data_IF_462180660450
#
_entry.id   IF_462180660450
#
_cell.length_a   1.000
_cell.length_b   1.000
_cell.length_c   1.000
_cell.angle_alpha   90.00
_cell.angle_beta   90.00
_cell.angle_gamma   90.00
#
_symmetry.space_group_name_H-M   'P 1'
#
loop_
_entity.id
_entity.type
_entity.pdbx_description
1 polymer ?
#
# COMPACT_ATOMS: atom_id res chain seq x y z
N UNK A 1 -15.30 6.75 9.68
CA UNK A 1 -14.52 7.03 8.53
C UNK A 1 -14.04 6.18 8.70
N UNK A 2 -13.37 5.34 7.55
CA UNK A 2 -12.56 4.28 7.12
C UNK A 2 -11.26 4.19 7.58
N UNK A 3 -10.28 3.14 7.99
CA UNK A 3 -9.30 3.21 7.59
C UNK A 3 -8.79 3.33 5.87
N UNK A 4 -7.61 3.96 5.98
CA UNK A 4 -6.99 3.75 4.70
C UNK A 4 -5.83 3.17 4.46
N UNK A 5 -5.07 1.98 4.37
CA UNK A 5 -4.27 1.12 4.13
C UNK A 5 -3.17 2.58 3.06
N UNK A 6 -2.45 1.28 2.71
CA UNK A 6 -1.32 1.78 1.03
C UNK A 6 -1.73 2.58 -0.40
N UNK A 7 -3.31 2.32 -0.41
CA UNK A 7 -4.26 2.51 -1.49
C UNK A 7 -5.50 3.23 -0.91
N UNK A 8 -5.59 4.43 -1.86
CA UNK A 8 -6.96 5.04 -1.48
C UNK A 8 -8.28 4.54 -2.29
N UNK A 9 -9.22 4.72 -2.16
CA UNK A 9 -10.49 4.02 -3.03
C UNK A 9 -10.00 4.79 -4.63
N UNK A 10 -9.34 5.79 -4.76
CA UNK A 10 -8.86 5.93 -6.13
C UNK A 10 -7.75 5.32 -6.80
N UNK A 11 -6.82 5.00 -5.86
CA UNK A 11 -6.21 4.52 -6.00
C UNK A 11 -6.18 2.64 -6.46
N UNK A 12 -7.16 2.21 -6.01
CA UNK A 12 -7.82 0.83 -6.07
C UNK A 12 -8.31 1.19 -7.67
N UNK A 13 -9.48 1.94 -7.76
CA UNK A 13 -10.13 2.06 -8.84
C UNK A 13 -8.91 2.13 -10.14
N UNK A 14 -7.94 2.86 -10.23
CA UNK A 14 -7.23 3.51 -11.06
C UNK A 14 -6.20 2.34 -11.10
N UNK A 15 -5.24 1.59 -10.34
CA UNK A 15 -4.54 0.14 -10.07
C UNK A 15 -5.39 -1.02 -11.13
N UNK A 16 -6.69 -1.07 -10.78
CA UNK A 16 -7.19 -2.10 -11.11
C UNK A 16 -7.77 -2.01 -12.42
N UNK A 17 -7.68 -0.77 -13.34
CA UNK A 17 -8.11 -0.73 -14.16
C UNK A 17 -9.38 -0.58 -14.35
N UNK A 18 -10.50 -0.23 -13.44
CA UNK A 18 -11.84 -0.13 -13.40
C UNK A 18 -12.15 1.73 -13.57
N UNK A 19 -11.45 2.11 -13.64
CA UNK A 19 -11.47 4.25 -14.03
C UNK A 19 -11.33 3.98 -15.47
N UNK A 20 -11.46 4.74 -16.21
CA UNK A 20 -11.44 5.24 -17.41
C UNK A 20 -11.31 5.92 -17.68
N UNK A 21 -9.33 6.46 -17.14
CA UNK A 21 -8.98 7.22 -17.19
C UNK A 21 -7.77 7.20 -17.56
N UNK A 22 -7.45 8.70 -18.55
CA UNK A 22 -5.91 8.51 -19.36
C UNK A 22 -4.73 7.89 -18.55
N UNK A 23 -4.03 7.29 -19.52
CA UNK A 23 -2.47 6.41 -19.06
C UNK A 23 -1.49 7.23 -17.83
N UNK A 24 -1.71 8.66 -17.92
CA UNK A 24 -1.13 9.52 -17.09
C UNK A 24 -1.43 9.55 -15.92
N UNK A 25 -3.04 9.31 -15.51
CA UNK A 25 -3.52 9.40 -14.09
C UNK A 25 -3.22 8.16 -13.48
N UNK A 26 -3.48 7.06 -14.17
CA UNK A 26 -3.02 5.43 -14.26
C UNK A 26 -1.66 5.38 -13.30
N UNK A 27 -0.62 6.12 -14.00
CA UNK A 27 0.76 5.68 -14.25
C UNK A 27 1.04 6.92 -12.68
N UNK A 28 0.83 7.59 -12.87
CA UNK A 28 0.56 8.69 -11.29
C UNK A 28 0.14 8.19 -10.24
N UNK A 29 -0.99 7.22 -10.13
CA UNK A 29 -1.37 6.59 -9.10
C UNK A 29 -0.46 5.21 -8.53
N UNK A 30 -0.01 4.73 -9.61
CA UNK A 30 0.87 3.43 -9.76
C UNK A 30 2.03 4.26 -9.28
N UNK A 31 2.65 5.49 -9.45
CA UNK A 31 4.05 5.29 -9.22
C UNK A 31 3.90 6.35 -7.60
N UNK A 32 2.48 6.85 -6.92
CA UNK A 32 2.10 7.19 -5.87
C UNK A 32 2.46 5.76 -4.70
N UNK A 33 1.68 4.89 -4.95
CA UNK A 33 1.46 3.65 -4.66
C UNK A 33 2.99 2.93 -4.16
N UNK A 34 3.94 2.87 -5.51
CA UNK A 34 5.73 2.56 -5.28
C UNK A 34 5.75 3.24 -4.17
N UNK A 35 5.87 4.91 -3.78
CA UNK A 35 6.26 5.09 -2.55
C UNK A 35 6.37 4.93 -1.49
N UNK A 36 4.84 4.62 -1.32
CA UNK A 36 3.98 4.15 -0.30
C UNK A 36 4.65 2.99 0.72
N UNK A 37 4.79 2.22 -0.80
CA UNK A 37 5.70 0.21 -0.20
C UNK A 37 6.65 0.40 -0.06
N UNK A 38 7.43 1.86 -0.18
CA UNK A 38 9.16 2.01 0.32
C UNK A 38 8.90 2.71 1.70
N UNK A 39 7.98 3.50 1.63
CA UNK A 39 7.80 4.09 3.45
C UNK A 39 7.19 2.86 4.55
N UNK A 40 6.46 1.85 4.07
CA UNK A 40 6.10 1.13 4.39
C UNK A 40 6.93 0.09 4.82
N UNK A 41 8.40 -0.36 3.93
CA UNK A 41 9.51 -0.71 4.50
C UNK A 41 9.94 -0.40 5.75
N UNK A 42 10.09 0.92 5.59
CA UNK A 42 10.85 1.33 6.87
C UNK A 42 9.75 1.18 7.88
N UNK A 43 8.37 1.65 7.92
CA UNK A 43 7.28 1.28 8.85
C UNK A 43 7.72 -0.49 9.44
N UNK A 44 7.84 -0.90 8.49
CA UNK A 44 7.81 -2.37 8.89
C UNK A 44 9.21 -2.70 9.32
N UNK A 45 10.33 -2.20 9.37
CA UNK A 45 11.48 -2.25 10.33
C UNK A 45 10.92 -1.51 11.83
N UNK A 46 10.83 -0.44 11.78
CA UNK A 46 10.05 0.42 13.19
C UNK A 46 9.51 -0.94 13.91
N UNK A 47 8.19 -1.35 13.41
CA UNK A 47 7.38 -2.43 13.81
C UNK A 47 8.60 -3.74 14.39
N UNK A 48 8.98 -4.36 13.48
CA UNK A 48 9.99 -5.42 13.76
C UNK A 48 11.31 -5.23 15.52
N UNK A 49 11.17 -4.16 15.34
CA UNK A 49 12.46 -3.33 16.54
C UNK A 49 11.45 -3.46 17.77
N UNK A 50 10.50 -2.69 17.41
CA UNK A 50 9.50 -1.76 18.78
C UNK A 50 8.07 -2.85 19.10
N UNK A 51 7.37 -3.37 18.13
CA UNK A 51 6.22 -4.74 18.71
C UNK A 51 6.27 -5.36 17.37
N UNK A 52 7.35 -6.30 17.51
CA UNK A 52 7.62 -7.64 16.46
C UNK A 52 5.91 -8.53 16.47
N UNK A 53 5.11 -8.39 17.22
CA UNK A 53 3.50 -9.15 17.31
C UNK A 53 2.34 -7.88 15.87
N UNK A 54 3.30 -7.28 15.98
CA UNK A 54 2.38 -6.47 14.96
C UNK A 54 2.82 -6.81 13.59
N UNK A 55 4.46 -6.55 13.79
CA UNK A 55 5.52 -7.29 12.44
C UNK A 55 4.64 -8.08 11.58
N UNK A 56 4.60 -9.46 12.66
CA UNK A 56 4.41 -10.54 11.93
C UNK A 56 2.87 -10.24 11.51
N UNK A 57 1.71 -9.66 12.32
CA UNK A 57 0.53 -9.35 11.77
C UNK A 57 0.13 -8.62 10.55
N UNK A 58 1.22 -8.08 10.32
CA UNK A 58 1.68 -7.26 8.97
C UNK A 58 1.92 -8.08 8.21
N UNK A 59 3.08 -9.04 8.29
CA UNK A 59 3.66 -10.20 7.46
C UNK A 59 2.55 -11.27 6.67
N UNK A 60 2.09 -11.22 7.92
CA UNK A 60 0.62 -12.32 7.24
C UNK A 60 -0.44 -12.15 6.58
N UNK A 61 -0.34 -10.68 6.59
CA UNK A 61 -2.06 -9.79 5.65
C UNK A 61 -0.96 -9.48 4.65
N UNK A 62 0.47 -9.45 4.47
CA UNK A 62 0.71 -9.56 3.17
C UNK A 62 1.23 -10.23 2.18
N UNK A 63 1.91 -11.30 3.08
CA UNK A 63 2.35 -12.64 2.16
C UNK A 63 1.67 -13.95 2.26
N UNK A 64 1.18 -14.37 1.46
CA UNK A 64 0.29 -15.33 1.21
C UNK A 64 1.94 -16.71 1.63
N UNK A 65 1.13 -17.57 2.64
CA UNK A 65 2.35 -18.81 3.06
C UNK A 65 3.26 -19.44 2.60
#
# INVERSE_FOLDING_TARGET
>A
MGVTAIMTKTDRERVSGEADVPDSKRYESISRVRQRIDELETDAEILKENHPDLYEELREAVCDE
#
